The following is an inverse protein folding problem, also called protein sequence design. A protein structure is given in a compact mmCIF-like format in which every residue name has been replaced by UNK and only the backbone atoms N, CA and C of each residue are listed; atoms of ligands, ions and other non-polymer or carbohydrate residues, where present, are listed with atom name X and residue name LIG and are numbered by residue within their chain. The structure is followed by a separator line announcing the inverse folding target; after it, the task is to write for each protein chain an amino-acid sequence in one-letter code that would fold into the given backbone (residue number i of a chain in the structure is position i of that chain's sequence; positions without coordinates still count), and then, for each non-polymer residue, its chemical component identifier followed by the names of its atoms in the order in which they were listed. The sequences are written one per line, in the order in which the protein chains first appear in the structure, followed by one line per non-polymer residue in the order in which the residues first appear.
data_IF_271331692863
#
_entry.id   IF_271331692863
#
_cell.length_a   1.000
_cell.length_b   1.000
_cell.length_c   1.000
_cell.angle_alpha   90.00
_cell.angle_beta   90.00
_cell.angle_gamma   90.00
#
_symmetry.space_group_name_H-M   'P 1'
#
loop_
_entity.id
_entity.type
_entity.pdbx_description
1 polymer ?
#
# COMPACT_ATOMS: atom_id res chain seq x y z
N UNK A 1 17.17 -8.75 -14.85
CA UNK A 1 17.91 -8.46 -14.07
C UNK A 1 17.22 -7.63 -13.16
N UNK A 2 16.53 -7.98 -11.82
CA UNK A 2 15.85 -7.46 -10.74
C UNK A 2 16.22 -6.31 -9.81
N UNK A 3 16.07 -5.34 -9.98
CA UNK A 3 16.81 -3.94 -9.14
C UNK A 3 15.96 -3.49 -7.76
N UNK A 4 16.60 -3.99 -6.15
CA UNK A 4 16.24 -2.65 -5.40
C UNK A 4 16.69 -1.18 -5.46
N UNK A 5 15.85 -0.53 -5.66
CA UNK A 5 16.26 0.78 -5.69
C UNK A 5 16.69 1.97 -4.58
N UNK A 6 15.09 1.33 -3.95
CA UNK A 6 15.50 1.88 -2.28
C UNK A 6 14.15 1.62 -1.56
N UNK A 7 13.51 1.96 -0.46
CA UNK A 7 12.45 1.92 0.70
C UNK A 7 12.32 2.95 1.59
N UNK A 8 11.05 3.37 1.75
CA UNK A 8 11.02 4.23 2.89
C UNK A 8 9.69 3.96 3.54
N UNK A 9 9.70 4.58 5.17
CA UNK A 9 9.13 3.86 5.91
C UNK A 9 8.23 4.81 6.31
N UNK A 10 6.72 5.00 6.49
CA UNK A 10 5.58 5.61 7.15
C UNK A 10 4.37 5.19 7.86
N UNK A 11 4.18 6.02 8.50
CA UNK A 11 2.80 5.91 9.22
C UNK A 11 1.40 5.71 7.96
N UNK A 12 0.54 5.06 8.51
CA UNK A 12 -0.89 4.96 7.80
C UNK A 12 -1.75 5.25 8.28
N UNK A 13 -1.89 5.94 9.73
CA UNK A 13 -3.09 5.89 11.18
C UNK A 13 -4.25 6.78 9.70
N UNK A 14 -5.13 6.11 10.41
CA UNK A 14 -6.54 6.56 9.23
C UNK A 14 -6.97 7.96 9.60
N UNK A 15 -6.61 8.73 10.50
CA UNK A 15 -6.32 10.25 11.08
C UNK A 15 -5.93 10.68 9.63
N UNK A 16 -4.74 10.23 8.41
CA UNK A 16 -3.69 10.94 7.70
C UNK A 16 -4.84 11.36 7.03
N UNK A 17 -5.75 9.87 6.55
CA UNK A 17 -6.32 9.65 5.28
C UNK A 17 -7.30 10.88 5.56
N UNK A 18 -7.95 10.95 6.51
CA UNK A 18 -9.50 11.97 7.13
C UNK A 18 -8.89 13.20 6.80
N UNK A 19 -7.37 13.49 6.97
CA UNK A 19 -6.87 15.12 7.31
C UNK A 19 -6.61 15.12 5.50
N UNK A 20 -6.39 14.17 4.36
CA UNK A 20 -6.17 13.94 2.96
C UNK A 20 -7.70 14.41 2.66
N UNK A 21 -8.74 13.84 2.92
CA UNK A 21 -9.71 14.28 2.79
C UNK A 21 -10.50 15.72 2.61
N UNK A 22 -10.31 16.36 3.75
CA UNK A 22 -10.85 17.72 4.21
C UNK A 22 -9.76 18.52 3.86
N UNK A 23 -8.72 18.78 3.26
CA UNK A 23 -7.80 19.29 3.17
C UNK A 23 -7.05 20.57 3.65
N UNK A 24 -7.32 19.36 5.03
CA UNK A 24 -6.03 19.61 6.17
C UNK A 24 -4.55 20.25 6.26
N UNK A 25 -4.11 19.80 5.18
CA UNK A 25 -2.92 19.34 5.51
C UNK A 25 -1.99 20.55 5.97
N UNK A 26 -2.20 21.80 5.41
CA UNK A 26 -2.02 23.23 5.31
C UNK A 26 -2.23 23.35 7.31
N UNK A 27 -2.72 22.91 8.00
CA UNK A 27 -3.17 23.43 9.25
C UNK A 27 -2.42 23.16 10.18
N UNK A 28 -1.93 24.10 10.96
CA UNK A 28 -0.88 24.01 12.39
C UNK A 28 -0.74 22.77 12.79
N UNK A 29 -1.46 21.78 12.70
CA UNK A 29 -1.67 20.81 13.59
C UNK A 29 -0.62 19.19 12.52
N UNK A 30 -1.47 19.47 11.41
CA UNK A 30 -0.85 18.46 9.97
C UNK A 30 -0.03 18.77 9.44
N UNK A 31 0.38 20.43 9.28
CA UNK A 31 1.83 20.77 8.43
C UNK A 31 3.10 19.86 9.03
N UNK A 32 3.55 20.02 10.02
CA UNK A 32 4.61 19.09 10.80
C UNK A 32 4.86 17.88 10.11
N UNK A 33 3.57 16.73 9.99
CA UNK A 33 3.82 15.76 9.44
C UNK A 33 4.08 15.94 7.93
N UNK A 34 3.01 16.97 7.19
CA UNK A 34 3.43 16.75 5.64
C UNK A 34 4.23 17.18 5.02
N UNK A 35 5.05 18.19 5.64
CA UNK A 35 6.07 18.98 5.45
C UNK A 35 7.44 17.96 5.08
N UNK A 36 7.17 16.49 5.86
CA UNK A 36 7.78 14.94 5.87
C UNK A 36 7.89 14.60 4.54
N UNK A 37 7.38 15.01 3.54
CA UNK A 37 6.89 13.89 2.17
C UNK A 37 7.87 14.18 1.09
N UNK A 38 7.70 15.66 0.96
CA UNK A 38 8.25 16.61 -0.50
C UNK A 38 9.80 15.60 -0.89
N UNK A 39 11.25 15.27 -0.02
CA UNK A 39 11.94 14.55 -0.54
C UNK A 39 11.50 13.35 -0.62
N UNK A 40 10.26 12.31 -0.14
CA UNK A 40 10.47 11.04 -0.89
C UNK A 40 9.45 11.16 -2.27
N UNK A 41 8.83 12.39 -2.83
CA UNK A 41 8.00 12.44 -3.77
C UNK A 41 9.35 12.82 -4.84
N UNK A 42 10.25 13.51 -4.58
CA UNK A 42 11.27 14.20 -5.68
C UNK A 42 12.49 13.23 -5.66
N UNK A 43 12.50 11.66 -4.43
CA UNK A 43 13.34 10.95 -4.85
C UNK A 43 12.27 9.84 -5.92
N UNK A 44 11.23 9.44 -5.97
CA UNK A 44 10.26 8.80 -6.52
C UNK A 44 10.31 9.38 -8.06
N UNK A 45 10.13 10.61 -8.22
CA UNK A 45 10.27 11.06 -9.48
C UNK A 45 11.25 11.06 -10.16
N UNK A 46 12.39 10.71 -9.61
CA UNK A 46 13.38 10.72 -10.37
C UNK A 46 14.12 8.65 -10.36
N UNK A 47 13.77 8.16 -9.32
CA UNK A 47 13.96 6.80 -9.39
C UNK A 47 12.86 6.09 -9.99
N UNK A 48 11.94 6.39 -10.28
CA UNK A 48 10.70 5.95 -11.16
C UNK A 48 10.76 4.48 -10.83
N UNK A 49 10.43 4.17 -10.01
CA UNK A 49 9.93 2.42 -9.40
C UNK A 49 8.92 1.82 -10.20
N UNK A 50 9.05 0.59 -10.92
CA UNK A 50 8.11 -0.07 -11.71
C UNK A 50 6.89 -0.41 -10.75
N UNK A 51 7.54 -0.96 -9.51
CA UNK A 51 6.56 -1.62 -8.54
C UNK A 51 7.58 -1.62 -7.22
N UNK A 52 6.31 -1.16 -6.13
CA UNK A 52 6.45 -1.33 -4.97
C UNK A 52 5.78 -2.79 -4.23
N UNK A 53 6.62 -3.28 -3.46
CA UNK A 53 6.01 -4.24 -2.68
C UNK A 53 6.37 -3.44 -0.94
N UNK A 54 4.63 -3.94 -0.55
CA UNK A 54 4.37 -3.17 0.60
C UNK A 54 4.25 -3.96 1.52
N UNK A 55 4.89 -3.68 2.39
CA UNK A 55 4.69 -4.68 4.02
C UNK A 55 3.39 -3.62 4.76
N UNK A 56 2.53 -3.97 5.05
CA UNK A 56 1.64 -3.67 6.02
C UNK A 56 0.84 -4.78 7.22
N UNK A 57 -0.12 -4.36 7.54
CA UNK A 57 -1.13 -5.42 8.10
C UNK A 57 -2.57 -4.66 7.61
N UNK A 58 -3.69 -5.43 7.56
CA UNK A 58 -5.28 -5.72 7.50
C UNK A 58 -5.85 -5.20 8.70
N UNK A 59 -6.44 -4.17 8.93
CA UNK A 59 -7.45 -3.81 9.76
C UNK A 59 -8.82 -4.08 9.78
N UNK A 60 -9.08 -5.57 9.34
CA UNK A 60 -9.85 -6.34 9.40
C UNK A 60 -11.15 -5.96 8.38
N UNK A 61 -10.28 -5.37 7.06
CA UNK A 61 -11.00 -5.41 6.01
C UNK A 61 -11.34 -6.72 4.99
N UNK A 62 -9.91 -7.41 4.91
CA UNK A 62 -9.51 -8.34 4.02
C UNK A 62 -9.74 -9.59 5.20
N UNK A 63 -9.23 -9.08 6.24
CA UNK A 63 -8.39 -10.48 6.96
C UNK A 63 -9.48 -10.18 8.39
N UNK A 64 -10.71 -11.10 8.35
CA UNK A 64 -11.31 -10.85 9.47
C UNK A 64 -10.92 -11.59 11.15
N UNK A 65 -11.58 -11.38 12.13
CA UNK A 65 -11.19 -12.03 13.43
C UNK A 65 -10.95 -13.77 13.06
N UNK A 66 -11.77 -14.48 11.85
CA UNK A 66 -12.16 -15.80 11.63
C UNK A 66 -11.11 -16.14 10.84
N UNK A 67 -10.42 -15.47 9.93
CA UNK A 67 -9.23 -16.09 9.31
C UNK A 67 -7.97 -14.92 9.34
N UNK A 68 -6.87 -14.96 10.15
CA UNK A 68 -5.48 -14.34 9.93
C UNK A 68 -4.48 -15.09 10.37
N UNK A 69 -3.94 -15.02 9.07
CA UNK A 69 -2.88 -15.52 8.30
C UNK A 69 -1.64 -14.58 9.18
N UNK A 70 -0.49 -15.25 9.31
CA UNK A 70 0.82 -14.41 9.88
C UNK A 70 1.13 -13.99 8.87
N UNK A 71 1.31 -14.41 7.88
CA UNK A 71 1.61 -13.52 6.35
C UNK A 71 1.14 -14.05 5.22
N UNK A 72 0.29 -13.11 4.88
CA UNK A 72 -0.30 -13.31 3.62
C UNK A 72 0.31 -12.61 2.01
N UNK A 73 0.48 -12.98 0.90
CA UNK A 73 1.01 -12.37 -0.41
C UNK A 73 -0.09 -12.38 -1.30
N UNK A 74 -0.16 -10.97 -1.64
CA UNK A 74 -1.06 -10.81 -2.91
C UNK A 74 -0.51 -11.29 -3.88
N UNK A 75 -1.45 -12.25 -4.87
CA UNK A 75 -1.00 -12.55 -6.43
C UNK A 75 -1.94 -12.35 -7.52
N UNK A 76 -3.09 -11.17 -6.90
CA UNK A 76 -3.62 -10.51 -7.88
C UNK A 76 -3.70 -9.65 -9.10
N UNK A 77 -4.26 -9.81 -9.96
CA UNK A 77 -3.38 -8.63 -11.47
C UNK A 77 -4.05 -7.43 -10.99
N UNK A 78 -5.19 -7.17 -10.19
CA UNK A 78 -5.66 -5.65 -9.45
C UNK A 78 -6.50 -5.98 -8.38
N UNK A 79 -6.41 -4.74 -7.09
CA UNK A 79 -6.43 -4.77 -5.73
C UNK A 79 -7.42 -3.74 -5.62
N UNK A 80 -8.42 -3.97 -5.16
CA UNK A 80 -9.55 -2.86 -4.80
C UNK A 80 -9.79 -2.21 -3.29
N UNK A 81 -10.51 -1.15 -2.75
CA UNK A 81 -10.35 -0.99 -1.81
C UNK A 81 -11.71 -1.41 -1.68
N UNK A 82 -12.71 -0.81 -0.27
CA UNK A 82 -13.64 -0.83 0.11
C UNK A 82 -14.22 0.05 1.82
N UNK A 83 -15.02 0.24 1.61
CA UNK A 83 -15.63 1.14 3.05
C UNK A 83 -15.41 0.35 4.27
N UNK A 84 -14.38 1.13 4.90
CA UNK A 84 -13.82 0.68 6.35
C UNK A 84 -14.90 0.87 7.26
N UNK A 85 -15.77 1.74 7.16
CA UNK A 85 -17.03 2.01 7.94
C UNK A 85 -16.56 3.45 8.68
N UNK A 86 -16.16 4.12 7.13
CA UNK A 86 -15.88 5.59 7.30
C UNK A 86 -17.14 6.47 6.82
N UNK A 87 -17.81 5.79 5.62
CA UNK A 87 -18.47 6.83 5.14
C UNK A 87 -17.77 7.43 3.93
N UNK A 88 -16.65 7.68 3.77
CA UNK A 88 -15.75 8.46 3.01
C UNK A 88 -15.52 7.86 1.25
N UNK A 89 -15.19 8.15 0.68
CA UNK A 89 -15.05 8.18 -0.94
C UNK A 89 -13.33 6.92 -0.39
N UNK A 90 -14.12 5.40 -1.53
CA UNK A 90 -12.86 4.82 -1.59
C UNK A 90 -11.63 5.32 -2.38
N UNK A 91 -10.44 4.58 -2.05
CA UNK A 91 -9.31 4.76 -2.28
C UNK A 91 -9.32 3.86 -4.28
N UNK A 92 -8.42 4.79 -5.29
CA UNK A 92 -7.93 4.20 -6.47
C UNK A 92 -7.52 3.15 -6.06
N UNK A 93 -8.21 2.00 -7.17
CA UNK A 93 -7.75 0.52 -7.20
C UNK A 93 -6.22 0.39 -7.71
N UNK A 94 -5.40 -0.37 -7.76
CA UNK A 94 -4.07 -0.61 -7.56
C UNK A 94 -4.00 -2.10 -8.88
N UNK A 95 -3.11 -1.61 -9.87
CA UNK A 95 -2.58 -2.51 -10.57
C UNK A 95 -1.56 -3.66 -9.98
N UNK A 96 -2.17 -4.91 -9.50
CA UNK A 96 -0.72 -5.88 -9.16
C UNK A 96 0.31 -6.26 -10.44
N UNK A 97 1.09 -6.87 -9.91
CA UNK A 97 2.04 -7.84 -10.33
C UNK A 97 2.43 -9.19 -10.37
N UNK A 98 1.30 -10.09 -11.26
CA UNK A 98 1.35 -11.36 -10.24
C UNK A 98 2.42 -11.95 -10.76
N UNK A 99 3.49 -12.00 -12.10
CA UNK A 99 4.79 -12.47 -12.55
C UNK A 99 5.54 -12.82 -11.02
N UNK A 100 5.74 -10.76 -10.48
CA UNK A 100 6.71 -10.87 -9.48
C UNK A 100 5.96 -11.77 -8.38
N UNK A 101 4.07 -11.10 -7.90
CA UNK A 101 3.85 -11.78 -6.45
C UNK A 101 4.45 -13.37 -6.80
N UNK A 102 4.02 -14.22 -7.47
CA UNK A 102 4.36 -15.86 -7.56
C UNK A 102 5.80 -15.66 -7.58
N UNK A 103 6.82 -15.24 -7.91
CA UNK A 103 7.82 -15.07 -7.68
C UNK A 103 8.43 -15.35 -6.32
N UNK A 104 7.93 -13.94 -5.39
CA UNK A 104 8.02 -14.01 -4.35
C UNK A 104 7.29 -15.33 -3.44
N UNK A 105 6.69 -15.54 -3.82
CA UNK A 105 5.66 -16.47 -3.00
C UNK A 105 6.77 -17.93 -3.25
N UNK A 106 6.75 -18.20 -4.30
CA UNK A 106 7.54 -19.50 -4.64
C UNK A 106 8.82 -19.32 -3.90
N UNK A 107 9.51 -18.10 -3.80
CA UNK A 107 10.89 -18.30 -2.68
C UNK A 107 10.44 -18.07 -1.44
N UNK A 108 9.45 -17.89 -0.59
CA UNK A 108 9.22 -17.76 0.56
C UNK A 108 8.94 -19.20 0.81
N UNK A 109 8.19 -20.26 -0.26
CA UNK A 109 7.84 -21.47 0.37
C UNK A 109 9.40 -22.10 0.38
N UNK A 110 9.77 -22.21 -0.72
CA UNK A 110 11.30 -22.67 -0.89
C UNK A 110 12.32 -22.24 0.29
N UNK A 111 11.76 -21.14 0.85
CA UNK A 111 12.85 -20.90 2.20
C UNK A 111 11.70 -20.89 3.25
N UNK A 112 11.06 -22.03 3.34
CA UNK A 112 10.64 -22.37 4.59
C UNK A 112 9.24 -21.88 5.39
N UNK A 113 9.41 -20.90 4.28
CA UNK A 113 7.82 -19.68 5.08
C UNK A 113 6.70 -20.47 5.13
N UNK A 114 5.58 -20.19 5.92
CA UNK A 114 4.46 -20.77 5.72
C UNK A 114 3.79 -19.46 5.40
N UNK A 115 3.39 -19.25 3.98
CA UNK A 115 2.63 -18.19 3.79
C UNK A 115 1.02 -18.12 2.88
N UNK A 116 0.49 -17.07 3.22
CA UNK A 116 -1.02 -17.60 2.82
C UNK A 116 -1.00 -16.66 1.30
N UNK A 117 -1.48 -17.76 0.45
CA UNK A 117 -1.40 -16.59 -1.16
C UNK A 117 -2.77 -16.26 -1.25
N UNK A 118 -2.81 -14.80 -1.61
CA UNK A 118 -4.16 -14.22 -2.16
C UNK A 118 -4.34 -13.65 -3.48
N UNK A 119 -4.68 -15.16 -4.16
CA UNK A 119 -5.51 -14.69 -5.75
C UNK A 119 -6.24 -13.59 -5.94
N UNK A 120 -7.24 -13.03 -4.23
CA UNK A 120 -7.98 -12.08 -4.51
C UNK A 120 -8.35 -11.86 -3.07
N UNK A 121 -7.77 -10.37 -3.02
CA UNK A 121 -7.95 -9.66 -1.72
C UNK A 121 -8.05 -8.19 -1.92
N UNK A 122 -9.06 -7.62 -1.25
CA UNK A 122 -9.01 -6.16 -0.70
C UNK A 122 -7.59 -5.43 -0.22
N UNK A 123 -6.91 -4.35 -0.20
CA UNK A 123 -6.30 -3.44 0.85
C UNK A 123 -6.81 -2.46 1.12
N UNK A 124 -6.70 -2.53 2.40
CA UNK A 124 -7.57 -1.10 3.35
C UNK A 124 -6.36 0.59 3.29
N UNK A 125 -6.79 1.35 4.00
CA UNK A 125 -6.06 2.34 3.91
C UNK A 125 -4.55 2.46 4.94
N UNK A 126 -4.18 1.14 5.02
CA UNK A 126 -2.86 0.80 5.18
C UNK A 126 -1.67 0.91 4.16
N UNK A 127 -2.56 0.37 3.16
CA UNK A 127 -1.32 0.45 2.35
C UNK A 127 -1.88 2.12 1.27
N UNK A 128 -3.46 2.40 0.94
CA UNK A 128 -3.87 2.99 0.51
C UNK A 128 -3.54 4.81 0.95
N UNK A 129 -3.19 5.13 1.87
CA UNK A 129 -2.68 6.32 2.81
C UNK A 129 -1.13 6.68 1.99
N UNK A 130 -0.47 5.87 2.62
CA UNK A 130 1.07 5.91 1.71
C UNK A 130 0.86 6.60 0.60
N UNK A 131 0.36 5.57 -0.43
CA UNK A 131 0.36 6.09 -1.78
C UNK A 131 -0.15 7.35 -2.29
N UNK A 132 -1.22 7.66 -1.65
CA UNK A 132 -2.12 9.29 -1.15
C UNK A 132 -1.13 10.18 -1.08
N UNK A 133 0.22 10.07 -0.03
CA UNK A 133 0.79 10.94 0.84
C UNK A 133 2.22 11.36 -0.61
N UNK A 134 2.72 9.93 -1.29
CA UNK A 134 3.70 10.25 -2.04
C UNK A 134 3.24 10.35 -3.46
N UNK A 135 2.05 10.24 -4.11
CA UNK A 135 1.39 10.45 -5.03
C UNK A 135 0.01 11.63 -5.13
N UNK A 136 0.41 12.49 -4.51
CA UNK A 136 -1.15 13.27 -4.29
C UNK A 136 -1.42 13.85 -6.02
N UNK A 137 -2.76 13.60 -5.81
CA UNK A 137 -3.47 14.29 -7.13
C UNK A 137 -3.13 13.29 -8.23
N UNK A 138 -2.43 12.25 -7.96
CA UNK A 138 -2.83 11.64 -9.71
C UNK A 138 -3.93 10.97 -9.71
N UNK A 139 -4.31 10.44 -11.11
CA UNK A 139 -6.22 10.10 -11.12
C UNK A 139 -5.66 8.16 -10.98
N UNK A 140 -4.39 8.03 -11.49
CA UNK A 140 -3.83 6.13 -11.48
C UNK A 140 -2.45 6.15 -10.76
N UNK A 141 -2.62 5.29 -9.35
CA UNK A 141 -1.26 5.06 -9.53
C UNK A 141 0.09 4.73 -10.46
N UNK A 142 1.11 5.28 -10.22
CA UNK A 142 2.36 5.39 -11.62
C UNK A 142 2.86 3.69 -11.14
N UNK A 143 2.85 3.18 -10.53
CA UNK A 143 3.21 2.34 -9.86
C UNK A 143 2.67 0.81 -9.30
N UNK A 144 3.26 -0.42 -9.62
CA UNK A 144 2.51 -1.67 -9.62
C UNK A 144 2.37 -1.97 -8.07
N UNK A 145 1.86 -2.94 -7.68
CA UNK A 145 1.68 -3.21 -6.39
C UNK A 145 2.23 -4.87 -5.86
N UNK A 146 2.74 -5.39 -4.91
CA UNK A 146 3.09 -6.36 -4.35
C UNK A 146 2.38 -6.46 -3.21
N UNK A 147 1.33 -6.55 -2.50
CA UNK A 147 1.01 -6.28 -1.06
C UNK A 147 1.75 -7.84 -0.35
N UNK A 148 2.27 -7.19 1.19
CA UNK A 148 2.61 -8.61 1.66
C UNK A 148 2.02 -7.86 3.00
N UNK A 149 1.16 -8.58 3.77
CA UNK A 149 0.40 -8.14 4.96
C UNK A 149 0.72 -9.28 6.25
#
# INVERSE_FOLDING_TARGET
MAKIIGGYFTSHVPGIGGAIVRGDQETPYWKPFFEGYPPIREWLTEAKPDVAVVFSNDHGLNFFLDKMPTFAVGAAPQYDNADEGWGLPVYKSFEGHPALSWHVIDALVRDEFDITTCQKMLVDHAVSIPFELVYPGVESWPIKLVPIS
#
